data_IF_384687275287
#
_entry.id   IF_384687275287
#
_cell.length_a   1.000
_cell.length_b   1.000
_cell.length_c   1.000
_cell.angle_alpha   90.00
_cell.angle_beta   90.00
_cell.angle_gamma   90.00
#
_symmetry.space_group_name_H-M   'P 1'
#
loop_
_entity.id
_entity.type
_entity.pdbx_description
1 polymer ?
#
# COMPACT_ATOMS: atom_id res chain seq x y z
N UNK A 1 13.94 -13.55 -14.52
CA UNK A 1 12.97 -14.48 -14.97
C UNK A 1 11.60 -13.95 -14.20
N UNK A 2 10.95 -14.07 -15.32
CA UNK A 2 9.38 -13.84 -15.37
C UNK A 2 8.69 -14.21 -13.82
N UNK A 3 8.88 -14.04 -12.75
CA UNK A 3 7.73 -14.58 -11.69
C UNK A 3 6.31 -14.03 -11.54
N UNK A 4 5.74 -14.22 -12.63
CA UNK A 4 4.31 -14.09 -12.76
C UNK A 4 3.41 -14.90 -12.10
N UNK A 5 3.87 -15.63 -11.32
CA UNK A 5 3.30 -16.97 -10.97
C UNK A 5 2.88 -16.70 -9.17
N UNK A 6 3.53 -15.06 -8.94
CA UNK A 6 3.55 -14.98 -6.71
C UNK A 6 4.47 -15.93 -6.57
N UNK A 7 4.72 -17.00 -7.07
CA UNK A 7 5.66 -17.84 -6.49
C UNK A 7 7.20 -17.80 -5.52
N UNK A 8 7.14 -17.23 -4.78
CA UNK A 8 8.89 -16.69 -4.71
C UNK A 8 9.39 -17.74 -3.86
N UNK A 9 9.08 -19.17 -4.30
CA UNK A 9 9.61 -20.49 -3.12
C UNK A 9 10.56 -20.79 -3.00
N UNK A 10 11.48 -20.33 -4.28
CA UNK A 10 12.72 -21.06 -4.51
C UNK A 10 13.41 -19.86 -4.76
N UNK A 11 13.54 -18.71 -5.06
CA UNK A 11 14.32 -17.54 -5.23
C UNK A 11 14.49 -16.83 -3.90
N UNK A 12 16.51 -17.16 -3.94
CA UNK A 12 17.11 -16.70 -2.83
C UNK A 12 16.33 -15.20 -1.96
N UNK A 13 16.84 -15.08 -0.70
CA UNK A 13 16.18 -13.88 -0.31
C UNK A 13 16.30 -12.44 -0.64
N UNK A 14 17.29 -12.67 -2.05
CA UNK A 14 17.62 -11.45 -2.61
C UNK A 14 17.80 -11.09 -4.03
N UNK A 15 16.78 -11.59 -4.86
CA UNK A 15 16.11 -11.71 -6.02
C UNK A 15 14.68 -10.64 -6.46
N UNK A 16 15.19 -9.24 -7.02
CA UNK A 16 14.45 -8.87 -7.43
C UNK A 16 13.28 -8.91 -7.88
N UNK A 17 11.69 -8.76 -7.43
CA UNK A 17 11.17 -9.27 -9.03
C UNK A 17 11.14 -8.07 -10.01
N UNK A 18 11.08 -8.55 -11.35
CA UNK A 18 10.91 -7.83 -12.60
C UNK A 18 9.76 -7.92 -12.60
N UNK A 19 8.97 -6.73 -13.23
CA UNK A 19 7.89 -6.92 -13.83
C UNK A 19 7.72 -5.63 -14.95
N UNK A 20 7.49 -6.39 -16.01
CA UNK A 20 7.65 -5.21 -17.40
C UNK A 20 8.63 -4.43 -17.45
N UNK A 21 9.87 -4.38 -17.03
CA UNK A 21 11.16 -3.59 -17.39
C UNK A 21 11.05 -3.49 -16.05
N UNK A 22 10.37 -3.44 -14.91
CA UNK A 22 10.43 -2.43 -13.39
C UNK A 22 10.49 -3.46 -12.46
N UNK A 23 12.05 -3.33 -11.62
CA UNK A 23 12.90 -3.79 -10.94
C UNK A 23 12.06 -3.85 -9.26
N UNK A 24 11.53 -4.90 -8.50
CA UNK A 24 11.45 -4.32 -7.16
C UNK A 24 9.38 -4.00 -7.36
N UNK A 25 8.69 -3.62 -8.19
CA UNK A 25 7.84 -3.35 -8.45
C UNK A 25 6.78 -4.03 -6.94
N UNK A 26 7.17 -4.97 -6.44
CA UNK A 26 6.47 -5.84 -5.49
C UNK A 26 7.42 -6.71 -4.32
N UNK A 27 7.11 -7.35 -3.45
CA UNK A 27 7.82 -8.05 -2.83
C UNK A 27 9.40 -8.22 -2.63
N UNK A 28 9.82 -6.71 -2.42
CA UNK A 28 10.98 -6.83 -2.05
C UNK A 28 10.80 -5.64 -0.95
N UNK A 29 10.52 -4.56 -0.49
CA UNK A 29 10.18 -3.54 0.28
C UNK A 29 8.67 -2.96 -0.39
N UNK A 30 8.12 -2.68 1.29
CA UNK A 30 7.30 -1.92 1.15
C UNK A 30 7.11 -0.99 0.92
N UNK A 31 6.52 -0.29 -0.15
CA UNK A 31 6.65 1.57 -0.88
C UNK A 31 5.82 2.18 -0.37
N UNK A 32 6.07 3.38 -0.06
CA UNK A 32 5.46 4.52 0.65
C UNK A 32 4.64 5.10 -0.98
N UNK A 33 3.37 4.68 -0.50
CA UNK A 33 2.69 5.85 -1.32
C UNK A 33 2.56 7.31 -0.86
N UNK A 34 3.24 8.53 -1.42
CA UNK A 34 3.29 10.33 -0.91
C UNK A 34 1.79 10.42 -1.33
N UNK A 35 1.66 11.07 -0.24
CA UNK A 35 -0.10 11.57 -0.30
C UNK A 35 -1.33 11.07 0.13
N UNK A 36 -0.91 9.51 0.61
CA UNK A 36 -1.95 8.54 1.29
C UNK A 36 -1.71 8.12 2.20
N UNK A 37 -3.04 8.49 3.42
CA UNK A 37 -3.12 8.42 4.75
C UNK A 37 -4.04 7.58 4.99
N UNK A 38 -4.00 6.82 6.19
CA UNK A 38 -5.69 6.55 6.82
C UNK A 38 -5.66 6.97 8.18
N UNK A 39 -6.65 7.00 8.68
CA UNK A 39 -7.59 7.31 10.45
C UNK A 39 -8.58 7.23 10.36
N UNK A 40 -8.47 6.17 11.50
CA UNK A 40 -10.00 5.47 11.86
C UNK A 40 -10.65 4.83 10.60
N UNK A 41 -9.65 4.41 9.73
CA UNK A 41 -9.70 3.46 8.80
C UNK A 41 -10.38 4.62 7.66
N UNK A 42 -10.98 5.61 7.71
CA UNK A 42 -10.69 6.53 6.34
C UNK A 42 -9.55 6.50 5.98
N UNK A 43 -10.31 7.27 4.62
CA UNK A 43 -8.42 6.89 3.84
C UNK A 43 -8.88 8.20 3.42
N UNK A 44 -7.08 8.90 2.99
CA UNK A 44 -7.18 10.63 2.47
C UNK A 44 -6.13 10.30 1.70
N UNK A 45 -6.46 11.44 0.24
CA UNK A 45 -5.67 11.52 -0.30
C UNK A 45 -5.30 12.79 -0.50
N UNK A 46 -3.93 13.59 -0.69
CA UNK A 46 -3.82 14.69 -1.32
C UNK A 46 -3.43 14.95 -2.99
N UNK A 47 -3.65 16.19 -2.58
CA UNK A 47 -3.14 16.98 -4.20
C UNK A 47 -2.03 16.94 -4.42
N UNK A 48 -1.56 15.81 -5.14
CA UNK A 48 0.14 15.84 -5.18
C UNK A 48 0.15 16.96 -5.74
N UNK A 49 0.33 17.79 -6.49
CA UNK A 49 0.72 18.90 -7.24
C UNK A 49 0.49 20.38 -6.08
N UNK A 50 -0.09 20.00 -4.95
CA UNK A 50 0.25 20.78 -3.92
C UNK A 50 0.47 20.85 -2.49
N UNK A 51 0.60 19.50 -2.16
CA UNK A 51 1.44 18.81 -1.00
C UNK A 51 2.59 19.69 -0.60
N UNK A 52 2.40 20.74 -0.20
CA UNK A 52 3.60 21.55 0.64
C UNK A 52 4.30 21.13 1.49
N UNK A 53 4.07 19.86 2.20
CA UNK A 53 4.67 19.14 3.76
C UNK A 53 3.49 17.51 3.55
N UNK A 54 4.22 16.77 4.22
CA UNK A 54 3.28 15.32 5.22
C UNK A 54 3.07 15.94 6.21
N UNK A 55 1.66 14.84 6.10
CA UNK A 55 0.91 15.82 7.71
C UNK A 55 1.91 14.96 8.84
N UNK A 56 2.08 15.77 9.48
CA UNK A 56 2.86 14.52 10.72
C UNK A 56 1.42 14.18 12.05
N UNK A 57 0.11 14.66 11.56
CA UNK A 57 -0.98 14.49 12.32
C UNK A 57 -1.81 14.60 11.82
N UNK A 58 -3.51 13.83 12.10
CA UNK A 58 -4.28 14.34 11.94
C UNK A 58 -5.12 15.66 11.25
N UNK A 59 -4.32 16.38 11.91
CA UNK A 59 -5.12 17.94 11.72
C UNK A 59 -4.31 18.26 10.42
N UNK A 60 -3.24 17.79 9.75
CA UNK A 60 -2.30 17.81 9.01
C UNK A 60 -3.74 17.53 7.75
N UNK A 61 -4.42 16.28 8.07
CA UNK A 61 -5.27 16.27 6.70
C UNK A 61 -6.26 17.07 6.29
N UNK A 62 -6.53 18.05 6.95
CA UNK A 62 -7.64 19.09 6.87
C UNK A 62 -7.39 19.58 5.45
N UNK A 63 -6.29 19.65 4.39
CA UNK A 63 -6.65 19.85 2.93
C UNK A 63 -6.33 18.33 2.22
N UNK A 64 -6.51 17.07 2.97
CA UNK A 64 -6.55 16.06 1.89
C UNK A 64 -8.04 15.40 1.46
N UNK A 65 -8.43 15.21 0.82
CA UNK A 65 -9.41 14.28 -0.02
C UNK A 65 -9.65 13.08 1.03
N UNK A 66 -10.93 13.36 1.63
CA UNK A 66 -11.43 11.79 2.85
C UNK A 66 -11.92 11.37 1.57
N UNK A 67 -12.30 10.43 1.15
CA UNK A 67 -12.50 9.25 0.46
C UNK A 67 -13.60 8.90 1.37
N UNK A 68 -15.22 8.68 0.30
CA UNK A 68 -16.12 8.27 0.95
C UNK A 68 -16.38 6.32 1.61
N UNK A 69 -15.72 5.61 0.95
CA UNK A 69 -15.58 4.10 1.25
C UNK A 69 -14.11 4.16 2.18
N UNK A 70 -14.84 3.37 3.39
CA UNK A 70 -13.32 3.00 4.24
C UNK A 70 -12.60 1.66 3.60
N UNK A 71 -11.37 1.52 4.08
CA UNK A 71 -10.17 1.09 4.18
C UNK A 71 -10.90 -0.68 5.01
N UNK A 72 -10.95 -1.17 4.06
CA UNK A 72 -11.30 -2.34 5.01
C UNK A 72 -10.42 -2.76 6.29
N UNK A 73 -11.08 -3.48 7.44
CA UNK A 73 -10.18 -3.68 8.70
C UNK A 73 -9.53 -5.19 8.56
N UNK A 74 -8.55 -4.83 8.58
CA UNK A 74 -7.50 -6.13 8.58
C UNK A 74 -6.16 -6.02 9.57
N UNK A 75 -5.81 -6.86 9.67
CA UNK A 75 -4.38 -7.66 10.09
C UNK A 75 -4.06 -8.79 9.29
N UNK A 76 -2.95 -9.10 8.76
CA UNK A 76 -2.64 -10.24 8.09
C UNK A 76 -3.69 -10.87 7.48
N UNK A 77 -4.16 -10.38 6.69
CA UNK A 77 -5.54 -10.25 6.25
C UNK A 77 -6.01 -10.53 4.71
N UNK A 78 -6.76 -11.67 4.51
CA UNK A 78 -6.42 -11.52 3.01
C UNK A 78 -7.97 -11.06 1.74
N UNK A 79 -7.12 -9.99 0.89
CA UNK A 79 -7.91 -8.87 0.28
C UNK A 79 -9.04 -9.59 -0.67
N UNK A 80 -10.40 -9.40 -0.18
CA UNK A 80 -11.66 -9.97 -0.47
C UNK A 80 -11.77 -8.94 -2.03
N UNK A 81 -12.44 -7.54 -1.53
CA UNK A 81 -12.67 -6.93 -2.81
C UNK A 81 -11.41 -5.24 -2.72
N UNK A 82 -11.49 -5.37 -3.60
CA UNK A 82 -10.67 -3.99 -4.02
C UNK A 82 -11.78 -3.10 -4.85
N UNK A 83 -11.62 -1.66 -4.28
CA UNK A 83 -12.63 -0.94 -5.00
C UNK A 83 -11.99 0.69 -5.27
N UNK A 84 -12.73 1.26 -5.99
CA UNK A 84 -12.10 2.73 -6.03
C UNK A 84 -13.14 4.01 -5.73
N UNK A 85 -12.71 4.41 -4.81
CA UNK A 85 -14.05 6.08 -5.20
C UNK A 85 -14.47 7.05 -5.68
N UNK A 86 -15.37 7.50 -6.39
CA UNK A 86 -15.81 8.22 -7.64
C UNK A 86 -15.10 9.55 -7.52
N UNK A 87 -14.57 9.55 -6.43
CA UNK A 87 -13.88 11.15 -6.41
C UNK A 87 -12.98 11.11 -6.60
N UNK A 88 -12.35 9.93 -6.68
CA UNK A 88 -10.63 9.49 -6.96
C UNK A 88 -10.28 8.44 -7.59
N UNK A 89 -10.60 8.05 -8.68
CA UNK A 89 -10.92 6.95 -9.90
C UNK A 89 -10.00 6.46 -9.97
N UNK A 90 -8.79 7.13 -9.98
CA UNK A 90 -7.29 6.69 -10.23
C UNK A 90 -6.74 6.08 -9.39
N UNK A 91 -7.06 6.13 -7.95
CA UNK A 91 -7.06 5.32 -6.71
C UNK A 91 -7.92 4.29 -6.73
N UNK A 92 -7.25 3.22 -6.32
CA UNK A 92 -7.84 1.80 -5.79
C UNK A 92 -7.32 1.14 -4.30
N UNK A 93 -7.80 0.82 -3.72
CA UNK A 93 -7.78 0.09 -2.14
C UNK A 93 -8.43 -1.08 -1.79
N UNK A 94 -7.87 -1.47 -0.47
CA UNK A 94 -8.88 -2.85 -0.30
C UNK A 94 -9.98 -2.22 0.26
N UNK A 95 -11.50 -2.49 0.26
CA UNK A 95 -12.61 -2.25 1.13
C UNK A 95 -13.42 -3.18 1.47
N UNK A 96 -13.08 -4.20 1.24
CA UNK A 96 -13.07 -5.81 1.97
C UNK A 96 -12.09 -6.77 2.44
N UNK A 97 -12.58 -7.44 3.65
CA UNK A 97 -11.08 -9.02 3.77
C UNK A 97 -12.01 -9.66 3.69
N UNK A 98 -11.32 -11.41 3.37
CA UNK A 98 -11.85 -12.57 3.66
C UNK A 98 -11.58 -13.28 2.15
N UNK A 99 -12.65 -14.53 2.26
CA UNK A 99 -12.68 -15.68 1.58
C UNK A 99 -13.48 -15.22 0.36
N UNK A 100 -13.57 -15.18 -0.83
CA UNK A 100 -12.34 -15.87 -1.68
C UNK A 100 -11.20 -14.58 -1.87
N UNK A 101 -10.15 -14.66 -1.80
CA UNK A 101 -8.97 -13.95 -2.13
C UNK A 101 -8.48 -13.92 -3.95
N UNK A 102 -8.77 -13.13 -4.55
CA UNK A 102 -8.64 -13.25 -5.62
C UNK A 102 -7.59 -12.68 -6.11
N UNK A 103 -6.65 -12.09 -5.45
CA UNK A 103 -5.08 -11.79 -6.05
C UNK A 103 -4.21 -12.26 -4.96
N UNK A 104 -4.68 -13.20 -4.33
CA UNK A 104 -3.92 -13.76 -3.26
C UNK A 104 -2.97 -12.82 -2.01
N UNK A 105 -3.20 -11.47 -2.39
CA UNK A 105 -2.96 -10.45 -1.61
C UNK A 105 -3.06 -10.35 0.24
N UNK A 106 -2.46 -9.78 0.90
CA UNK A 106 -2.61 -9.76 2.21
C UNK A 106 -2.85 -7.86 2.82
N UNK A 107 -3.60 -7.77 3.44
CA UNK A 107 -3.39 -6.45 3.77
C UNK A 107 -3.50 -6.29 5.50
N UNK A 108 -2.86 -4.87 5.99
CA UNK A 108 -2.83 -4.88 7.62
C UNK A 108 -3.25 -3.19 7.80
N UNK A 109 -3.99 -2.82 8.22
CA UNK A 109 -4.78 -1.82 9.27
C UNK A 109 -4.99 -2.17 10.73
N UNK A 110 -4.54 -0.78 10.89
CA UNK A 110 -5.62 -0.03 11.88
C UNK A 110 -6.16 1.10 12.08
N UNK A 111 -6.40 1.46 13.12
CA UNK A 111 -7.40 2.41 13.70
C UNK A 111 -6.39 4.08 13.89
N UNK A 112 -5.22 3.70 13.73
CA UNK A 112 -4.60 5.27 14.53
C UNK A 112 -4.21 5.77 13.17
N UNK A 113 -3.39 6.79 13.45
CA UNK A 113 -3.32 7.41 11.74
C UNK A 113 -2.15 7.15 10.96
N UNK A 114 -1.70 6.81 10.20
CA UNK A 114 -1.10 6.06 9.44
C UNK A 114 -1.01 6.51 7.98
N UNK A 115 0.50 6.11 7.28
CA UNK A 115 0.72 6.37 6.25
C UNK A 115 0.37 5.02 5.08
N UNK A 116 0.43 4.97 3.95
CA UNK A 116 -0.57 3.61 3.57
C UNK A 116 0.93 3.25 2.57
N UNK A 117 1.71 1.98 2.62
CA UNK A 117 2.48 1.37 1.78
C UNK A 117 1.63 0.12 0.68
N UNK A 118 2.41 0.31 -0.19
CA UNK A 118 1.65 -1.23 -0.93
C UNK A 118 2.95 -2.14 -1.68
N UNK A 119 2.90 -2.91 -2.39
CA UNK A 119 3.85 -4.14 -3.20
C UNK A 119 4.45 -4.81 -1.99
N UNK A 120 4.31 -5.70 -0.09
CA UNK A 120 4.72 -6.66 0.26
C UNK A 120 6.22 -6.02 0.34
N UNK A 121 7.00 -7.09 1.58
CA UNK A 121 8.16 -7.00 1.79
C UNK A 121 8.73 -8.43 1.53
N UNK A 122 9.97 -8.41 1.31
CA UNK A 122 10.49 -9.79 0.98
C UNK A 122 10.01 -11.25 2.41
N UNK A 123 9.80 -10.37 3.20
CA UNK A 123 9.48 -11.13 4.98
C UNK A 123 7.72 -11.90 4.72
N UNK A 124 7.54 -11.29 3.66
CA UNK A 124 5.89 -11.60 3.79
C UNK A 124 5.58 -12.88 2.77
N UNK A 125 6.66 -13.37 1.90
CA UNK A 125 6.22 -14.53 1.77
C UNK A 125 5.64 -14.63 0.31
N UNK A 126 4.85 -15.41 -0.16
CA UNK A 126 3.55 -15.46 -1.40
C UNK A 126 2.70 -15.18 -0.92
N UNK A 127 2.17 -14.19 0.03
CA UNK A 127 1.05 -13.72 0.68
C UNK A 127 0.86 -12.31 0.46
N UNK A 128 2.21 -11.90 -0.80
CA UNK A 128 2.13 -10.28 -1.21
C UNK A 128 2.52 -10.28 -2.69
N UNK A 129 1.62 -9.57 -3.54
CA UNK A 129 2.01 -8.86 -4.78
C UNK A 129 1.56 -7.64 -5.12
N UNK A 130 1.63 -7.11 -6.12
CA UNK A 130 0.99 -6.14 -6.76
C UNK A 130 -0.06 -4.97 -5.37
N UNK A 131 -1.03 -6.30 -5.23
CA UNK A 131 -2.25 -5.41 -4.01
C UNK A 131 -2.25 -5.27 -2.88
N UNK A 132 -1.04 -5.69 -2.65
CA UNK A 132 -0.49 -6.03 -1.14
C UNK A 132 -0.71 -4.84 -0.48
N UNK A 133 -1.45 -4.32 0.70
CA UNK A 133 -2.21 -3.41 1.29
C UNK A 133 -1.74 -3.11 2.74
N UNK A 134 -0.51 -1.76 3.20
CA UNK A 134 -0.50 -1.70 4.25
C UNK A 134 -0.75 -0.38 5.26
N UNK A 135 -1.12 0.08 5.66
CA UNK A 135 -1.87 1.51 6.39
C UNK A 135 -1.95 1.02 8.42
N UNK A 136 -0.79 0.18 8.34
CA UNK A 136 -0.86 -0.04 10.15
C UNK A 136 0.21 0.50 11.01
N UNK A 137 1.15 1.11 10.00
CA UNK A 137 2.56 1.79 10.28
C UNK A 137 1.92 3.54 10.85
N UNK A 138 2.81 3.79 12.04
CA UNK A 138 2.24 5.10 12.32
C UNK A 138 3.30 5.99 11.52
N UNK A 139 2.80 7.15 11.51
CA UNK A 139 3.49 8.41 10.97
C UNK A 139 5.05 9.01 11.69
N UNK A 140 5.87 8.81 10.60
CA UNK A 140 7.29 8.81 11.80
C UNK A 140 8.49 7.71 12.14
N UNK A 141 7.63 6.29 11.71
CA UNK A 141 7.83 5.24 11.95
C UNK A 141 8.93 4.98 10.72
N UNK A 142 10.69 4.50 10.54
CA UNK A 142 11.08 3.98 9.65
C UNK A 142 11.51 2.53 10.08
N UNK A 143 11.44 1.93 9.04
CA UNK A 143 11.75 0.16 9.01
C UNK A 143 12.75 -0.27 7.75
N UNK A 144 13.49 -0.62 8.39
CA UNK A 144 14.55 -1.60 6.78
C UNK A 144 13.79 -2.01 5.98
N UNK A 145 12.10 -2.29 5.78
CA UNK A 145 11.64 -3.24 5.50
C UNK A 145 10.58 -1.61 4.42
N UNK A 146 10.57 -0.46 4.47
CA UNK A 146 10.20 0.33 3.77
C UNK A 146 10.85 1.15 3.46
N UNK A 147 10.39 1.76 1.86
CA UNK A 147 11.08 2.62 0.81
C UNK A 147 10.09 3.06 0.07
N UNK A 148 11.02 3.96 -0.62
CA UNK A 148 10.04 4.77 -1.67
C UNK A 148 10.77 4.64 -2.92
N UNK A 149 10.05 4.78 -3.83
CA UNK A 149 10.52 4.65 -5.00
C UNK A 149 10.29 6.59 -5.58
N UNK A 150 11.33 7.16 -5.87
CA UNK A 150 10.78 8.25 -6.62
C UNK A 150 10.50 8.31 -7.91
N UNK A 151 9.67 9.11 -8.43
CA UNK A 151 9.22 9.77 -9.87
C UNK A 151 9.80 10.89 -9.52
N UNK A 152 10.24 11.52 -10.60
CA UNK A 152 11.30 12.40 -11.02
C UNK A 152 10.19 12.48 -12.25
N UNK A 153 8.80 13.52 -12.24
CA UNK A 153 8.58 14.58 -13.07
C UNK A 153 9.40 15.48 -13.74
N UNK A 154 9.56 15.41 -15.25
CA UNK A 154 10.66 16.93 -15.70
C UNK A 154 9.55 17.19 -16.71
#
# INVERSE_FOLDING_TARGET
VLGLDGSNTSVGSNEASLCMGIENLYGNIWKFIDGAYSNNLDFYLGDTLNITADPTNVAGLATYTKLATKVASGNDSAIKTISYDTSAPYCIYPTSVGSPCPSGDIMYSNTSFNYCLVGGSSWSGSVVGLFAFYVSGAVGVSNVNFGAVGCCFS
#
